data_IF_841600557738
#
_entry.id   IF_841600557738
#
_cell.length_a   1.000
_cell.length_b   1.000
_cell.length_c   1.000
_cell.angle_alpha   90.00
_cell.angle_beta   90.00
_cell.angle_gamma   90.00
#
_symmetry.space_group_name_H-M   'P 1'
#
loop_
_entity.id
_entity.type
_entity.pdbx_description
1 polymer ?
#
# COMPACT_ATOMS: atom_id res chain seq x y z
N UNK A 1 -69.09 -9.05 -20.48
CA UNK A 1 -67.44 -9.47 -19.45
C UNK A 1 -66.43 -8.65 -20.23
N UNK A 2 -66.12 -7.34 -20.56
CA UNK A 2 -65.89 -6.52 -21.33
C UNK A 2 -64.78 -5.76 -21.71
N UNK A 3 -64.34 -4.63 -22.29
CA UNK A 3 -63.15 -4.22 -22.57
C UNK A 3 -62.50 -3.68 -21.62
N UNK A 4 -63.04 -3.37 -20.55
CA UNK A 4 -63.21 -2.89 -19.18
C UNK A 4 -62.27 -3.93 -18.82
N UNK A 5 -62.16 -4.84 -18.41
CA UNK A 5 -61.54 -5.93 -17.67
C UNK A 5 -59.87 -6.10 -18.59
N UNK A 6 -59.89 -5.95 -19.66
CA UNK A 6 -58.51 -5.78 -20.25
C UNK A 6 -57.87 -4.14 -20.47
N UNK A 7 -58.50 -3.31 -20.28
CA UNK A 7 -57.50 -1.87 -20.21
C UNK A 7 -57.72 -2.09 -18.43
N UNK A 8 -57.98 -2.60 -17.22
CA UNK A 8 -57.80 -2.55 -16.12
C UNK A 8 -56.65 -3.60 -16.16
N UNK A 9 -56.30 -4.41 -16.66
CA UNK A 9 -55.06 -5.54 -16.70
C UNK A 9 -53.78 -5.06 -17.28
N UNK A 10 -53.95 -3.84 -18.05
CA UNK A 10 -52.96 -3.41 -19.09
C UNK A 10 -52.12 -1.95 -18.20
N UNK A 11 -53.04 -1.33 -17.48
CA UNK A 11 -53.08 0.17 -16.96
C UNK A 11 -51.85 -0.82 -15.28
N UNK A 12 -52.72 -1.45 -14.88
CA UNK A 12 -51.67 -2.62 -13.73
C UNK A 12 -50.48 -3.07 -13.89
N UNK A 13 -49.91 -3.45 -15.26
CA UNK A 13 -48.79 -4.04 -15.84
C UNK A 13 -47.73 -2.62 -16.44
N UNK A 14 -48.25 -1.38 -17.09
CA UNK A 14 -47.72 -0.24 -17.29
C UNK A 14 -47.79 0.12 -16.14
N UNK A 15 -47.98 0.77 -15.06
CA UNK A 15 -47.67 0.79 -13.74
C UNK A 15 -46.90 -0.07 -13.15
N UNK A 16 -46.78 -1.47 -13.10
CA UNK A 16 -45.65 -1.92 -12.42
C UNK A 16 -43.93 -1.78 -13.01
N UNK A 17 -44.72 -1.84 -14.05
CA UNK A 17 -43.49 -1.68 -15.18
C UNK A 17 -42.88 -0.03 -15.22
N UNK A 18 -43.37 1.19 -14.43
CA UNK A 18 -42.71 2.35 -14.81
C UNK A 18 -42.42 2.87 -12.50
N UNK A 19 -43.25 1.72 -11.96
CA UNK A 19 -42.23 1.62 -10.76
C UNK A 19 -40.97 1.17 -10.54
N UNK A 20 -40.83 -0.39 -11.85
CA UNK A 20 -39.66 -0.96 -11.93
C UNK A 20 -38.22 0.00 -12.99
N UNK A 21 -39.33 1.01 -13.36
CA UNK A 21 -38.25 1.75 -14.11
C UNK A 21 -37.64 3.14 -13.15
N UNK A 22 -38.64 3.34 -12.22
CA UNK A 22 -38.09 3.99 -11.11
C UNK A 22 -37.27 3.72 -10.13
N UNK A 23 -36.96 2.00 -10.21
CA UNK A 23 -36.43 1.39 -8.62
C UNK A 23 -34.73 1.48 -9.42
N UNK A 24 -34.55 1.92 -10.86
CA UNK A 24 -33.13 2.20 -11.30
C UNK A 24 -31.91 3.11 -10.68
N UNK A 25 -32.64 4.03 -9.40
CA UNK A 25 -32.19 4.68 -8.90
C UNK A 25 -30.45 4.18 -8.58
N UNK A 26 -29.86 4.18 -8.79
CA UNK A 26 -28.26 4.05 -8.65
C UNK A 26 -28.00 4.06 -7.32
N UNK A 27 -28.63 3.19 -6.42
CA UNK A 27 -28.24 2.90 -5.26
C UNK A 27 -26.40 3.24 -5.15
N UNK A 28 -26.05 4.21 -4.81
CA UNK A 28 -24.63 4.18 -4.89
C UNK A 28 -24.69 3.73 -3.19
N UNK A 29 -23.95 2.19 -3.22
CA UNK A 29 -23.77 1.82 -2.35
C UNK A 29 -21.86 2.18 -1.24
N UNK A 30 -22.23 2.44 -0.04
CA UNK A 30 -20.77 2.41 0.59
C UNK A 30 -19.90 1.64 0.46
N UNK A 31 -18.53 1.79 -0.20
CA UNK A 31 -17.67 1.03 0.04
C UNK A 31 -17.32 0.17 1.37
N UNK A 32 -17.26 -0.86 1.49
CA UNK A 32 -17.01 -1.48 2.82
C UNK A 32 -15.54 -2.23 2.57
N UNK A 33 -14.48 -1.37 3.58
CA UNK A 33 -13.20 -1.67 3.53
C UNK A 33 -13.35 -3.62 4.83
N UNK A 34 -12.50 -4.40 4.17
CA UNK A 34 -12.10 -5.62 4.82
C UNK A 34 -10.73 -5.63 5.07
N UNK A 35 -10.52 -7.12 5.41
CA UNK A 35 -8.90 -7.13 5.81
C UNK A 35 -8.14 -7.50 4.00
N UNK A 36 -9.15 -8.27 3.43
CA UNK A 36 -8.28 -8.35 1.97
C UNK A 36 -8.47 -7.17 0.93
N UNK A 37 -8.61 -6.14 1.89
CA UNK A 37 -7.88 -4.42 1.37
C UNK A 37 -6.61 -3.73 1.57
N UNK A 38 -6.29 -4.62 2.83
CA UNK A 38 -4.51 -4.41 2.95
C UNK A 38 -3.72 -4.56 2.30
N UNK A 39 -2.53 -4.32 1.92
CA UNK A 39 -1.40 -4.30 1.41
C UNK A 39 -0.82 -5.50 2.00
N UNK A 40 -0.48 -6.38 0.44
CA UNK A 40 0.13 -7.81 0.94
C UNK A 40 1.86 -7.50 0.62
N UNK A 41 2.62 -8.45 1.25
CA UNK A 41 3.76 -8.45 0.02
C UNK A 41 4.05 -8.22 -1.06
N UNK A 42 4.92 -7.74 -1.77
CA UNK A 42 4.89 -7.44 -3.29
C UNK A 42 4.09 -6.49 -4.17
N UNK A 43 3.38 -5.74 -3.00
CA UNK A 43 2.75 -4.72 -3.56
C UNK A 43 3.50 -3.58 -3.89
N UNK A 44 3.58 -2.68 -4.99
CA UNK A 44 4.48 -1.59 -5.32
C UNK A 44 3.23 -0.39 -4.81
N UNK A 45 3.25 -0.01 -4.07
CA UNK A 45 2.76 1.72 -4.17
C UNK A 45 3.33 2.78 -4.80
N UNK A 46 2.77 3.10 -5.99
CA UNK A 46 3.13 4.90 -6.65
C UNK A 46 2.30 5.52 -5.91
N UNK A 47 3.18 6.76 -5.76
CA UNK A 47 2.77 8.00 -5.30
C UNK A 47 3.19 8.99 -5.42
N UNK A 48 2.38 10.51 -5.96
CA UNK A 48 3.12 11.31 -6.65
C UNK A 48 2.52 12.23 -5.38
N UNK A 49 3.91 13.11 -5.03
CA UNK A 49 3.42 14.58 -4.34
C UNK A 49 2.53 15.78 -5.44
N UNK A 50 1.72 16.11 -5.54
CA UNK A 50 1.11 17.13 -6.17
C UNK A 50 1.43 18.54 -5.59
N UNK A 51 0.46 18.71 -4.43
CA UNK A 51 0.92 20.04 -4.40
C UNK A 51 1.35 20.05 -2.87
N UNK A 52 2.16 21.14 -2.39
CA UNK A 52 2.72 21.67 -1.39
C UNK A 52 3.00 23.18 -0.90
N UNK A 53 1.56 24.22 -0.95
CA UNK A 53 1.29 25.33 -1.06
C UNK A 53 1.41 25.78 0.49
N UNK A 54 2.53 26.80 1.00
CA UNK A 54 2.45 27.38 1.98
C UNK A 54 1.91 28.39 2.03
N UNK A 55 0.66 28.60 3.38
CA UNK A 55 -0.07 29.63 3.59
C UNK A 55 -1.60 29.22 2.73
N UNK A 56 -1.56 28.28 1.92
CA UNK A 56 -3.00 28.34 1.30
C UNK A 56 -3.64 26.76 1.86
N UNK A 57 -4.51 26.61 2.57
CA UNK A 57 -5.55 25.62 2.68
C UNK A 57 -6.42 25.02 1.47
N UNK A 58 -5.54 23.60 1.41
CA UNK A 58 -6.33 22.87 -0.11
C UNK A 58 -7.52 22.56 0.66
N UNK A 59 -9.20 22.50 0.41
CA UNK A 59 -9.86 21.94 1.27
C UNK A 59 -10.15 20.74 0.78
N UNK A 60 -10.06 20.05 1.94
CA UNK A 60 -10.90 18.48 1.27
C UNK A 60 -11.47 18.32 0.89
N UNK A 61 -13.10 19.11 0.92
CA UNK A 61 -14.22 18.80 0.11
C UNK A 61 -14.95 18.68 1.27
N UNK A 62 -16.39 18.44 1.23
CA UNK A 62 -17.60 18.68 2.00
C UNK A 62 -17.23 16.80 2.67
N UNK A 63 -17.98 16.38 3.92
CA UNK A 63 -18.38 14.96 4.58
C UNK A 63 -19.24 14.66 4.53
N UNK A 64 -19.86 13.59 4.46
CA UNK A 64 -21.11 13.27 4.03
C UNK A 64 -21.41 12.06 3.20
N UNK A 65 -22.74 10.95 2.75
CA UNK A 65 -22.67 10.45 2.22
C UNK A 65 -23.01 10.94 0.80
N UNK A 66 -22.42 9.80 -0.25
CA UNK A 66 -22.68 10.09 -2.00
C UNK A 66 -21.91 11.54 -2.07
N UNK A 67 -20.55 11.80 -1.59
CA UNK A 67 -20.18 13.39 -1.96
C UNK A 67 -18.76 13.15 -3.41
N UNK A 68 -18.88 13.72 -3.73
CA UNK A 68 -17.79 13.99 -4.58
C UNK A 68 -16.95 14.74 -4.96
N UNK A 69 -15.59 14.51 -5.06
CA UNK A 69 -14.36 14.99 -4.95
C UNK A 69 -13.13 15.13 -6.04
N UNK A 70 -13.07 16.44 -6.28
CA UNK A 70 -12.34 16.62 -7.85
C UNK A 70 -10.91 17.17 -7.48
N UNK A 71 -9.96 15.96 -7.42
CA UNK A 71 -8.71 16.46 -7.65
C UNK A 71 -8.27 16.39 -9.13
N UNK A 72 -8.64 15.67 -9.77
CA UNK A 72 -7.89 16.02 -11.23
C UNK A 72 -7.65 17.59 -11.92
N UNK A 73 -7.49 18.19 -11.12
CA UNK A 73 -6.78 19.41 -11.97
C UNK A 73 -5.40 19.74 -10.76
N UNK A 74 -4.99 18.62 -10.15
CA UNK A 74 -3.79 18.97 -8.86
C UNK A 74 -2.40 19.31 -10.11
N UNK A 75 -1.90 19.89 -10.00
CA UNK A 75 -0.30 20.09 -10.57
C UNK A 75 0.35 19.36 -10.08
N UNK A 76 1.50 18.49 -10.74
CA UNK A 76 2.82 17.92 -10.24
C UNK A 76 3.61 18.36 -9.31
N UNK A 77 4.08 18.24 -7.92
CA UNK A 77 5.33 19.00 -7.57
C UNK A 77 6.75 18.91 -8.32
N UNK A 78 7.38 20.20 -8.64
CA UNK A 78 8.46 20.13 -9.49
C UNK A 78 7.73 20.02 -10.91
N UNK A 79 6.45 19.89 -11.43
CA UNK A 79 5.69 20.26 -12.21
C UNK A 79 5.98 19.10 -13.48
N UNK A 80 6.42 17.92 -13.07
CA UNK A 80 6.43 16.76 -13.68
C UNK A 80 6.16 15.29 -12.83
N UNK A 81 5.17 14.62 -13.61
CA UNK A 81 5.34 13.07 -12.71
C UNK A 81 6.84 12.52 -11.92
N UNK A 82 7.83 12.51 -12.99
CA UNK A 82 8.52 11.95 -12.57
C UNK A 82 9.55 12.36 -11.46
N UNK A 83 9.49 14.15 -11.40
CA UNK A 83 10.04 14.28 -9.86
C UNK A 83 9.33 14.44 -8.87
N UNK A 84 8.26 14.28 -8.72
CA UNK A 84 6.95 14.05 -7.47
C UNK A 84 7.00 12.69 -7.39
N UNK A 85 7.60 11.57 -7.91
CA UNK A 85 6.95 9.92 -8.17
C UNK A 85 7.91 9.39 -6.64
N UNK A 86 7.09 9.10 -5.34
CA UNK A 86 7.86 8.10 -4.65
C UNK A 86 7.33 6.88 -4.90
N UNK A 87 8.25 5.92 -4.85
CA UNK A 87 7.87 4.18 -4.71
C UNK A 87 8.07 4.02 -3.15
N UNK A 88 7.14 2.51 -3.19
CA UNK A 88 7.02 2.37 -1.82
C UNK A 88 6.95 1.02 -2.24
N UNK A 89 7.76 -0.04 -1.62
CA UNK A 89 7.48 -1.58 -1.75
C UNK A 89 7.39 -1.99 -0.78
N UNK A 90 6.05 -2.68 -0.80
CA UNK A 90 5.46 -3.69 0.62
C UNK A 90 5.84 -5.07 0.68
N UNK A 91 7.31 -5.58 1.89
CA UNK A 91 7.66 -7.31 1.04
C UNK A 91 7.76 -8.17 2.73
N UNK A 92 7.97 -9.20 2.80
CA UNK A 92 8.09 -9.39 4.09
C UNK A 92 9.31 -9.07 4.79
N UNK A 93 9.33 -9.00 5.90
CA UNK A 93 10.40 -8.36 6.64
C UNK A 93 11.36 -9.99 7.41
N UNK A 94 12.43 -9.21 6.62
CA UNK A 94 13.86 -10.02 6.26
C UNK A 94 15.04 -10.10 7.30
N UNK A 95 14.32 -9.24 8.73
CA UNK A 95 14.96 -9.33 9.74
C UNK A 95 14.15 -9.28 11.45
N UNK A 96 13.77 -11.21 11.66
CA UNK A 96 13.27 -11.29 12.66
C UNK A 96 13.61 -10.66 13.77
N UNK A 97 15.15 -10.19 13.61
CA UNK A 97 16.04 -10.04 14.38
C UNK A 97 15.21 -8.45 15.49
N UNK A 98 14.80 -7.60 14.85
CA UNK A 98 14.68 -6.03 14.87
C UNK A 98 13.39 -5.69 15.39
N UNK A 99 12.49 -6.55 14.64
CA UNK A 99 10.98 -6.81 14.83
C UNK A 99 10.37 -8.12 14.63
N UNK A 100 10.22 -9.17 15.77
CA UNK A 100 10.35 -10.69 15.20
C UNK A 100 8.99 -10.57 15.07
N UNK A 101 7.66 -9.53 15.71
CA UNK A 101 6.32 -9.89 15.61
C UNK A 101 5.54 -9.36 14.04
N UNK A 102 6.74 -8.56 13.55
CA UNK A 102 6.33 -8.22 12.19
C UNK A 102 5.32 -8.57 11.02
N UNK A 103 4.60 -8.83 10.60
CA UNK A 103 3.74 -9.57 9.58
C UNK A 103 4.51 -9.28 8.13
N UNK A 104 4.19 -7.84 7.85
CA UNK A 104 4.85 -6.98 6.53
C UNK A 104 5.62 -6.22 6.92
N UNK A 105 6.27 -5.38 5.75
CA UNK A 105 7.61 -4.50 5.82
C UNK A 105 7.27 -3.22 4.71
N UNK A 106 7.47 -2.16 4.77
CA UNK A 106 7.59 -0.62 3.84
C UNK A 106 9.14 -0.84 3.73
N UNK A 107 9.99 -1.49 2.53
CA UNK A 107 11.45 -0.99 2.12
C UNK A 107 11.17 0.73 1.16
N UNK A 108 12.01 1.54 2.04
CA UNK A 108 11.89 2.70 1.25
C UNK A 108 13.66 3.02 1.65
N UNK A 109 13.71 4.41 0.53
CA UNK A 109 14.98 4.54 0.79
C UNK A 109 16.15 4.19 0.88
N UNK A 110 16.76 3.42 0.01
CA UNK A 110 18.07 2.92 0.00
C UNK A 110 19.16 3.21 -0.51
N UNK A 111 20.11 3.27 0.50
CA UNK A 111 21.55 3.19 -0.28
C UNK A 111 22.56 2.28 0.29
N UNK A 112 23.68 3.02 -0.63
CA UNK A 112 24.67 2.05 -0.80
C UNK A 112 25.93 2.09 -0.04
N UNK A 113 26.17 1.36 1.40
CA UNK A 113 27.23 1.78 1.98
C UNK A 113 28.86 0.97 1.89
N UNK A 114 29.40 1.11 1.83
CA UNK A 114 30.83 0.18 1.77
C UNK A 114 31.21 0.25 3.28
N UNK A 115 31.14 -1.17 3.40
CA UNK A 115 31.42 -1.49 4.98
C UNK A 115 32.65 -1.75 4.98
N UNK A 116 33.62 -1.36 5.90
CA UNK A 116 35.44 -0.92 5.89
C UNK A 116 35.86 -1.99 6.65
N UNK A 117 34.73 -2.90 7.18
CA UNK A 117 35.36 -4.08 7.91
C UNK A 117 35.34 -5.25 6.66
N UNK A 118 34.36 -5.13 6.24
CA UNK A 118 34.64 -6.29 4.89
C UNK A 118 34.29 -6.05 3.71
N UNK A 119 34.79 -5.05 3.08
CA UNK A 119 34.88 -4.78 2.33
C UNK A 119 34.12 -4.70 1.14
N UNK A 120 32.91 -5.05 1.54
CA UNK A 120 31.59 -5.16 0.84
C UNK A 120 30.37 -4.01 0.90
N UNK A 121 29.55 -3.92 -0.53
CA UNK A 121 29.07 -2.65 -0.81
C UNK A 121 27.72 -3.52 0.10
N UNK A 122 27.20 -2.67 1.27
CA UNK A 122 25.44 -3.49 1.36
C UNK A 122 24.60 -2.07 0.85
N UNK A 123 23.52 -2.85 0.58
CA UNK A 123 22.52 -1.98 0.31
C UNK A 123 21.81 -1.99 2.07
N UNK A 124 21.70 -0.43 2.18
CA UNK A 124 20.76 -0.42 3.88
C UNK A 124 19.65 0.75 3.21
N UNK A 125 18.92 0.14 3.58
CA UNK A 125 17.35 0.37 3.00
C UNK A 125 16.63 0.91 5.01
N UNK A 126 15.67 1.85 4.47
CA UNK A 126 14.81 2.25 5.52
C UNK A 126 14.27 1.10 5.70
N UNK A 127 13.33 0.77 6.93
CA UNK A 127 12.14 -0.40 7.18
C UNK A 127 10.91 0.27 7.89
N UNK A 128 10.03 0.67 7.91
CA UNK A 128 9.06 0.47 8.61
C UNK A 128 8.45 -0.95 8.67
N UNK A 129 8.38 -1.23 9.89
CA UNK A 129 7.68 -2.50 10.40
C UNK A 129 6.03 -2.70 10.53
N UNK A 130 5.19 -3.54 10.32
CA UNK A 130 4.00 -3.90 10.34
C UNK A 130 3.38 -5.23 11.30
N UNK A 131 3.10 -5.00 11.86
CA UNK A 131 2.19 -5.87 12.64
C UNK A 131 0.49 -6.16 12.14
N UNK A 132 -0.24 -7.51 11.76
CA UNK A 132 -1.66 -7.15 11.40
C UNK A 132 -2.38 -8.06 12.71
N UNK A 133 -3.00 -7.39 12.94
CA UNK A 133 -3.93 -7.82 13.96
C UNK A 133 -4.50 -8.36 13.34
N UNK A 134 -6.22 -8.80 14.46
CA UNK A 134 -7.39 -9.62 14.17
C UNK A 134 -8.04 -8.81 13.55
N UNK A 135 -8.19 -7.19 13.63
CA UNK A 135 -8.57 -6.70 12.91
C UNK A 135 -8.37 -5.73 11.63
N UNK A 136 -7.43 -6.31 11.14
CA UNK A 136 -6.67 -5.67 10.30
C UNK A 136 -5.75 -4.37 10.34
N UNK A 137 -5.73 -3.90 11.75
CA UNK A 137 -4.75 -3.05 12.18
C UNK A 137 -2.85 -3.30 11.90
N UNK A 138 -2.48 -2.74 11.12
CA UNK A 138 -1.47 -2.45 10.71
C UNK A 138 -0.81 -1.67 11.93
N UNK A 139 0.54 -2.32 12.88
CA UNK A 139 1.41 -1.28 13.98
C UNK A 139 2.57 -0.77 13.34
N UNK A 140 2.98 0.47 13.21
CA UNK A 140 3.86 0.89 13.13
C UNK A 140 5.27 1.11 14.15
N UNK A 141 6.35 -0.02 13.46
CA UNK A 141 7.88 0.28 14.12
C UNK A 141 9.01 0.73 13.15
N UNK A 142 9.83 1.56 13.51
CA UNK A 142 11.01 2.11 12.66
C UNK A 142 12.26 1.73 13.37
N UNK A 143 12.77 1.11 12.69
CA UNK A 143 14.79 1.42 13.51
C UNK A 143 15.45 2.48 12.89
N UNK A 144 14.68 3.36 13.95
CA UNK A 144 15.61 4.75 13.62
C UNK A 144 17.29 4.29 14.30
N UNK A 145 18.49 4.58 13.84
CA UNK A 145 19.38 4.67 14.15
C UNK A 145 19.41 5.51 15.79
N UNK A 146 20.17 4.68 16.74
CA UNK A 146 20.04 5.15 17.69
C UNK A 146 18.69 5.16 18.55
N UNK A 147 17.52 5.01 18.37
CA UNK A 147 16.22 5.03 19.08
C UNK A 147 16.27 3.47 19.10
N UNK A 148 16.48 3.19 20.97
CA UNK A 148 16.27 2.29 21.24
C UNK A 148 15.20 0.86 21.42
N UNK A 149 13.80 1.99 21.26
CA UNK A 149 12.52 1.09 21.32
C UNK A 149 11.31 2.12 20.87
N UNK A 150 10.88 2.10 19.50
CA UNK A 150 9.89 2.40 18.74
C UNK A 150 8.53 1.78 18.81
N UNK A 151 7.58 1.79 20.06
CA UNK A 151 6.51 1.09 20.33
C UNK A 151 5.40 2.06 19.74
N UNK A 152 5.32 2.45 18.61
CA UNK A 152 3.90 2.96 17.59
C UNK A 152 2.90 2.48 17.38
N UNK A 153 1.63 2.49 17.97
CA UNK A 153 0.48 1.68 17.87
C UNK A 153 -0.33 2.67 17.10
N UNK A 154 0.60 3.01 16.14
CA UNK A 154 -0.60 3.56 14.96
C UNK A 154 -1.32 3.01 14.09
N UNK A 155 -2.61 2.95 14.32
CA UNK A 155 -3.28 2.49 12.98
C UNK A 155 -2.97 3.42 11.46
N UNK A 156 -2.63 2.28 10.72
CA UNK A 156 -1.89 3.21 9.29
C UNK A 156 -3.04 2.72 8.15
N UNK A 157 -4.03 2.01 8.58
CA UNK A 157 -5.16 1.64 7.59
C UNK A 157 -6.93 1.01 8.61
N UNK A 158 -7.49 1.97 9.12
CA UNK A 158 -8.46 1.68 9.73
C UNK A 158 -9.43 0.58 8.65
N UNK A 159 -10.09 -0.07 9.24
CA UNK A 159 -11.24 -0.66 8.66
C UNK A 159 -12.34 0.15 9.24
N UNK A 160 -12.76 0.86 8.82
CA UNK A 160 -13.91 1.94 9.28
C UNK A 160 -14.97 2.03 8.57
N UNK A 161 -16.07 1.69 8.53
CA UNK A 161 -17.84 1.99 8.21
C UNK A 161 -18.10 3.16 8.44
N UNK A 162 -18.99 4.38 7.61
CA UNK A 162 -19.34 5.34 7.34
C UNK A 162 -19.84 6.23 8.70
N UNK A 163 -19.84 6.73 9.32
CA UNK A 163 -20.01 7.14 11.08
C UNK A 163 -19.27 6.73 11.86
N UNK A 164 -18.53 5.04 11.90
CA UNK A 164 -17.32 5.00 12.65
C UNK A 164 -16.65 5.93 13.40
N UNK A 165 -16.34 5.75 14.05
CA UNK A 165 -14.97 6.46 15.17
C UNK A 165 -14.20 5.58 15.48
N UNK A 166 -12.58 6.06 15.66
CA UNK A 166 -11.54 4.85 16.29
C UNK A 166 -10.77 6.10 16.94
N UNK A 167 -10.73 5.88 18.19
CA UNK A 167 -9.33 6.67 19.01
C UNK A 167 -8.08 5.51 19.71
N UNK A 168 -7.38 6.10 18.87
CA UNK A 168 -5.81 4.90 19.31
C UNK A 168 -4.52 6.17 19.98
N UNK A 169 -4.02 5.53 20.78
CA UNK A 169 -3.07 6.12 21.36
C UNK A 169 -1.83 5.37 21.30
N UNK A 170 -0.59 6.06 21.07
CA UNK A 170 0.78 5.69 21.00
C UNK A 170 2.03 6.60 21.70
N UNK A 171 2.75 5.65 22.08
CA UNK A 171 4.16 6.27 22.38
C UNK A 171 5.31 5.85 21.65
N UNK A 172 6.18 7.12 21.65
CA UNK A 172 6.96 7.09 20.99
C UNK A 172 8.22 7.45 22.07
N UNK A 173 9.30 6.30 22.32
CA UNK A 173 10.59 6.64 23.51
C UNK A 173 11.67 7.03 22.85
N UNK A 174 12.37 7.57 23.27
CA UNK A 174 13.59 7.75 22.57
C UNK A 174 14.83 8.09 23.49
N UNK A 175 15.70 7.02 24.01
CA UNK A 175 16.71 7.01 24.62
C UNK A 175 17.77 8.22 24.28
N UNK A 176 18.42 9.35 25.00
CA UNK A 176 18.94 10.01 24.70
C UNK A 176 20.33 10.12 25.52
N UNK A 177 20.17 10.04 26.72
CA UNK A 177 21.78 9.36 27.24
C UNK A 177 21.30 8.33 28.41
N UNK A 178 21.88 7.86 29.19
CA UNK A 178 21.83 7.08 30.66
C UNK A 178 20.50 7.27 31.53
N UNK A 179 20.33 8.52 31.39
CA UNK A 179 19.43 9.14 32.58
C UNK A 179 18.35 9.93 31.67
N UNK A 180 19.00 9.87 31.01
CA UNK A 180 17.79 10.86 29.67
C UNK A 180 16.51 10.74 28.81
N UNK A 181 15.52 10.35 28.87
CA UNK A 181 14.15 9.72 27.63
C UNK A 181 13.58 11.44 26.80
N UNK A 182 13.51 11.27 25.63
CA UNK A 182 12.58 11.80 25.39
C UNK A 182 11.36 10.99 24.97
N UNK A 183 10.25 11.02 24.87
CA UNK A 183 8.85 10.67 24.88
C UNK A 183 7.92 11.30 24.17
N UNK A 184 7.22 11.28 23.06
CA UNK A 184 6.53 11.72 22.37
C UNK A 184 5.14 10.70 22.51
N UNK A 185 3.95 11.25 22.99
CA UNK A 185 2.72 10.49 23.15
C UNK A 185 1.98 11.06 22.48
N UNK A 186 0.65 10.02 21.40
CA UNK A 186 0.16 10.59 20.81
C UNK A 186 -1.19 10.23 20.64
N UNK A 187 -2.35 11.09 20.69
CA UNK A 187 -3.77 10.14 20.84
C UNK A 187 -4.66 11.07 19.15
N UNK A 188 -4.86 9.94 18.51
CA UNK A 188 -5.54 10.13 17.13
C UNK A 188 -6.55 9.64 17.57
N UNK A 189 -8.00 10.57 16.27
CA UNK A 189 -9.34 10.18 16.67
C UNK A 189 -9.57 10.01 14.89
N UNK A 190 -9.88 8.99 14.84
CA UNK A 190 -10.09 8.27 13.17
C UNK A 190 -11.43 8.42 12.86
N UNK A 191 -12.60 9.22 11.60
CA UNK A 191 -13.65 9.35 11.34
C UNK A 191 -14.05 8.95 10.18
N UNK A 192 -14.47 7.69 9.89
CA UNK A 192 -14.95 7.39 8.73
C UNK A 192 -16.22 8.58 8.17
N UNK A 193 -15.46 9.66 7.76
CA UNK A 193 -16.33 10.86 7.90
C UNK A 193 -17.50 10.84 6.44
N UNK A 194 -16.99 10.78 5.32
CA UNK A 194 -17.84 10.68 4.39
C UNK A 194 -17.42 9.17 3.34
N UNK A 195 -18.09 8.76 2.20
CA UNK A 195 -17.96 8.24 0.96
C UNK A 195 -18.78 8.86 0.19
N UNK A 196 -17.76 8.28 -1.47
CA UNK A 196 -18.23 8.53 -2.30
C UNK A 196 -17.28 8.43 -3.56
N UNK A 197 -17.50 9.22 -4.58
CA UNK A 197 -16.61 9.04 -5.72
C UNK A 197 -15.13 10.41 -5.68
N UNK A 198 -13.78 9.43 -5.78
CA UNK A 198 -13.23 10.81 -6.19
C UNK A 198 -12.27 10.93 -7.07
N UNK A 199 -12.36 11.78 -8.11
CA UNK A 199 -11.80 11.91 -9.73
C UNK A 199 -9.92 12.33 -8.81
N UNK A 200 -8.99 11.64 -9.51
CA UNK A 200 -7.64 11.71 -9.29
C UNK A 200 -6.96 12.28 -10.91
N UNK A 201 -5.98 12.63 -10.77
CA UNK A 201 -5.29 12.59 -11.97
C UNK A 201 -4.98 11.29 -13.28
N UNK A 202 -5.52 10.12 -12.61
CA UNK A 202 -5.13 8.66 -13.29
C UNK A 202 -6.56 8.15 -13.63
N UNK A 203 -7.47 8.83 -12.53
CA UNK A 203 -8.97 7.58 -12.43
C UNK A 203 -10.05 8.01 -11.52
N UNK A 204 -11.22 7.92 -11.81
CA UNK A 204 -12.28 7.88 -10.57
C UNK A 204 -12.17 6.79 -9.52
N UNK A 205 -12.41 6.82 -8.35
CA UNK A 205 -12.45 5.82 -7.55
C UNK A 205 -13.92 5.63 -6.88
N UNK A 206 -14.15 4.75 -6.12
CA UNK A 206 -15.19 4.72 -5.82
C UNK A 206 -14.84 4.75 -3.82
N UNK A 207 -14.83 5.38 -2.80
CA UNK A 207 -14.26 6.06 -1.71
C UNK A 207 -14.90 6.07 -0.39
N UNK A 208 -14.25 5.90 0.30
CA UNK A 208 -14.55 6.24 1.86
C UNK A 208 -13.46 7.53 2.38
N UNK A 209 -13.72 8.28 3.04
CA UNK A 209 -12.85 9.40 3.24
C UNK A 209 -12.37 8.75 4.93
N UNK A 210 -11.19 8.70 5.36
CA UNK A 210 -10.67 8.53 6.98
C UNK A 210 -10.40 10.25 7.15
N UNK A 211 -11.26 11.08 8.19
CA UNK A 211 -10.45 11.81 8.55
C UNK A 211 -9.94 11.69 10.09
N UNK A 212 -8.96 12.26 10.53
CA UNK A 212 -7.37 11.71 11.46
C UNK A 212 -7.74 13.29 12.04
N UNK A 213 -7.87 13.32 13.14
CA UNK A 213 -7.04 14.73 14.47
C UNK A 213 -6.09 14.22 15.25
N UNK A 214 -4.81 14.67 15.26
CA UNK A 214 -3.93 14.15 16.21
C UNK A 214 -3.23 15.14 16.89
N UNK A 215 -2.94 14.47 18.19
CA UNK A 215 -3.03 15.45 19.09
C UNK A 215 -1.69 15.42 19.65
N UNK A 216 0.05 15.30 19.47
CA UNK A 216 1.38 15.37 19.96
C UNK A 216 1.60 16.17 21.15
N UNK A 217 2.32 15.25 21.96
CA UNK A 217 2.67 16.03 23.86
C UNK A 217 4.40 15.30 23.21
N UNK A 218 5.94 16.19 23.68
CA UNK A 218 6.55 15.90 23.54
C UNK A 218 7.41 16.13 25.00
N UNK A 219 7.41 15.02 25.98
CA UNK A 219 8.31 15.22 26.88
C UNK A 219 9.74 14.83 27.55
N UNK A 220 10.11 15.36 27.79
CA UNK A 220 11.47 15.11 28.38
C UNK A 220 11.80 14.74 30.24
N UNK A 221 12.18 13.66 30.05
CA UNK A 221 12.69 13.01 31.36
C UNK A 221 14.04 12.92 31.51
N UNK A 222 14.75 13.53 32.59
CA UNK A 222 15.81 13.54 33.11
C UNK A 222 16.05 12.72 34.94
N UNK A 223 16.71 11.96 34.79
CA UNK A 223 16.60 11.20 36.10
C UNK A 223 15.27 10.55 36.99
N UNK A 224 14.62 10.11 35.64
CA UNK A 224 13.02 9.96 36.33
C UNK A 224 12.23 11.11 36.21
N UNK A 225 12.23 12.40 36.29
CA UNK A 225 11.59 13.75 36.31
C UNK A 225 11.08 14.00 34.82
N UNK A 226 10.00 13.72 34.80
CA UNK A 226 9.17 14.15 33.23
C UNK A 226 8.76 15.94 33.43
N UNK A 227 9.41 16.50 32.33
CA UNK A 227 8.69 17.87 31.68
C UNK A 227 8.06 17.72 30.88
N UNK A 228 6.82 18.40 29.79
CA UNK A 228 6.56 18.62 28.54
C UNK A 228 7.46 19.73 28.11
N UNK A 229 7.97 19.65 27.16
CA UNK A 229 8.51 20.15 26.38
C UNK A 229 8.09 21.03 25.20
N UNK A 230 6.96 20.10 24.66
CA UNK A 230 5.94 20.78 23.29
C UNK A 230 4.63 19.72 23.42
N UNK A 231 3.56 20.48 22.71
CA UNK A 231 2.36 20.14 22.71
C UNK A 231 2.10 20.88 21.52
N UNK A 232 1.35 19.98 20.31
CA UNK A 232 1.17 20.28 18.80
C UNK A 232 -0.46 19.77 18.62
N UNK A 233 -1.28 20.31 18.95
CA UNK A 233 -2.80 20.06 18.76
C UNK A 233 -2.87 20.51 17.03
N UNK A 234 -4.00 20.06 16.42
CA UNK A 234 -4.65 20.57 15.52
C UNK A 234 -4.01 19.75 14.07
N UNK A 235 -3.28 18.80 14.60
CA UNK A 235 -2.90 18.16 13.17
C UNK A 235 -4.01 16.92 12.87
N UNK A 236 -3.74 16.76 11.34
CA UNK A 236 -5.33 16.45 10.61
C UNK A 236 -4.64 15.58 9.27
N UNK A 237 -5.52 14.55 9.05
CA UNK A 237 -4.92 13.66 7.55
C UNK A 237 -6.58 13.20 7.64
N UNK A 238 -6.50 13.81 5.95
CA UNK A 238 -7.62 13.23 5.22
C UNK A 238 -7.21 12.48 4.52
N UNK A 239 -7.61 11.10 4.25
CA UNK A 239 -7.06 10.10 3.46
C UNK A 239 -8.51 9.04 2.75
N UNK A 240 -8.61 9.17 1.71
CA UNK A 240 -9.64 8.73 0.54
C UNK A 240 -9.22 6.69 0.48
N UNK A 241 -9.72 6.18 0.96
CA UNK A 241 -9.51 4.67 0.49
C UNK A 241 -10.14 3.75 -0.57
N UNK A 242 -9.78 2.88 -1.55
CA UNK A 242 -10.77 2.35 -2.13
C UNK A 242 -9.98 1.08 -2.36
N UNK A 243 -10.52 -0.10 -2.60
CA UNK A 243 -10.96 -1.27 -2.43
C UNK A 243 -9.83 -2.21 -3.43
N UNK A 244 -9.10 -2.78 -2.66
CA UNK A 244 -7.61 -3.55 -3.13
C UNK A 244 -6.47 -3.00 -3.13
N UNK A 245 -6.31 -1.52 -2.91
CA UNK A 245 -5.48 -0.75 -2.95
C UNK A 245 -4.15 -1.43 -1.57
N UNK A 246 -4.83 -1.35 -0.74
CA UNK A 246 -3.73 -1.65 0.49
C UNK A 246 -3.18 -0.28 0.81
N UNK A 247 -3.47 0.94 0.57
CA UNK A 247 -3.34 2.30 0.80
C UNK A 247 -4.01 3.33 0.38
N UNK A 248 -4.14 4.84 1.11
CA UNK A 248 -4.71 5.91 0.84
C UNK A 248 -4.72 6.17 -1.16
N UNK A 249 -5.66 6.19 -1.78
CA UNK A 249 -5.52 7.01 -2.88
C UNK A 249 -5.35 8.21 -3.30
N UNK A 250 -5.65 9.04 -2.09
CA UNK A 250 -5.49 10.03 -2.07
C UNK A 250 -5.22 10.43 -0.83
N UNK A 251 -4.41 11.20 -0.20
CA UNK A 251 -4.14 11.79 1.23
C UNK A 251 -4.00 13.78 0.92
N UNK A 252 -4.29 14.32 2.24
CA UNK A 252 -4.32 15.76 2.81
C UNK A 252 -3.77 15.48 3.77
N UNK A 253 -2.33 16.16 4.30
CA UNK A 253 -2.84 16.01 5.86
C UNK A 253 -1.34 17.42 6.08
N UNK A 254 -1.71 18.08 7.38
CA UNK A 254 -0.68 18.89 8.08
C UNK A 254 -0.55 18.34 9.03
N UNK A 255 1.12 17.48 9.21
CA UNK A 255 0.73 16.79 10.23
C UNK A 255 2.32 17.36 10.66
N UNK A 256 3.07 16.91 12.29
CA UNK A 256 4.48 17.22 12.57
C UNK A 256 5.63 16.55 12.03
N UNK A 257 5.14 15.36 11.36
CA UNK A 257 6.56 14.29 10.83
C UNK A 257 7.23 15.53 10.13
N UNK A 258 6.74 16.09 8.86
CA UNK A 258 7.64 17.29 8.25
C UNK A 258 8.10 18.48 8.43
N UNK A 259 8.09 18.59 9.82
CA UNK A 259 8.93 19.68 10.50
C UNK A 259 9.03 21.43 9.76
N UNK A 260 7.61 21.06 9.06
CA UNK A 260 6.80 22.73 8.85
C UNK A 260 5.62 22.26 9.03
N UNK A 261 5.35 23.47 9.91
CA UNK A 261 3.52 23.58 10.59
C UNK A 261 2.65 23.89 9.41
N UNK A 262 3.24 24.96 8.61
CA UNK A 262 2.44 25.91 7.98
C UNK A 262 2.61 25.20 6.56
N UNK A 263 2.65 23.68 5.97
CA UNK A 263 2.12 23.13 5.07
C UNK A 263 1.02 22.06 4.80
N UNK A 264 0.56 21.89 3.91
CA UNK A 264 -0.03 20.99 3.47
C UNK A 264 0.56 20.12 2.39
N UNK A 265 0.27 18.46 2.73
CA UNK A 265 0.46 17.73 1.19
C UNK A 265 -0.30 17.32 0.88
N UNK A 266 -0.59 17.39 -0.42
CA UNK A 266 -1.61 16.64 -0.90
C UNK A 266 -0.46 15.54 -1.99
N UNK A 267 -0.56 13.96 -1.63
CA UNK A 267 0.10 12.83 -2.49
C UNK A 267 -1.56 11.98 -2.45
N UNK A 268 -1.39 11.89 -4.21
CA UNK A 268 -2.23 10.61 -4.99
C UNK A 268 -1.13 9.34 -4.74
N UNK A 269 -1.97 7.86 -4.91
CA UNK A 269 -1.07 7.12 -5.19
C UNK A 269 -2.10 5.60 -5.66
N UNK A 270 -1.25 4.88 -6.47
CA UNK A 270 -2.05 4.03 -7.30
C UNK A 270 -1.28 2.71 -7.23
N UNK A 271 -2.23 1.63 -7.45
CA UNK A 271 -1.39 0.26 -7.90
C UNK A 271 -0.93 0.20 -9.26
N UNK A 272 0.36 -0.23 -9.67
CA UNK A 272 1.31 -0.47 -11.11
C UNK A 272 0.00 -2.01 -10.78
N UNK A 273 -0.58 -2.30 -11.49
CA UNK A 273 -0.72 -3.71 -11.77
C UNK A 273 -0.19 -3.65 -13.26
N UNK A 274 0.32 -4.95 -12.89
CA UNK A 274 1.17 -5.56 -14.31
C UNK A 274 0.09 -6.27 -15.37
N UNK A 275 -0.27 -5.33 -15.87
CA UNK A 275 -1.67 -5.41 -16.81
C UNK A 275 -0.84 -6.11 -18.42
N UNK A 276 -0.98 -6.80 -18.40
CA UNK A 276 0.00 -7.74 -19.28
C UNK A 276 -1.09 -7.55 -20.67
N UNK A 277 -1.63 -6.20 -20.95
CA UNK A 277 -1.86 -5.85 -22.42
C UNK A 277 -1.67 -3.93 -22.26
N UNK A 278 -0.66 -3.60 -23.06
CA UNK A 278 -0.08 -2.43 -23.74
C UNK A 278 -0.62 -1.31 -23.13
N UNK A 279 0.75 -0.47 -22.52
CA UNK A 279 1.11 0.32 -22.90
C UNK A 279 2.25 1.08 -22.25
N UNK A 280 3.63 0.77 -22.30
CA UNK A 280 4.43 1.61 -22.27
C UNK A 280 4.36 2.97 -21.42
N UNK A 281 4.44 2.92 -20.54
CA UNK A 281 4.49 4.41 -19.78
C UNK A 281 6.27 4.41 -18.68
N UNK A 282 6.08 2.93 -18.39
CA UNK A 282 7.45 3.06 -17.35
C UNK A 282 8.19 1.49 -17.57
N UNK A 283 9.01 1.43 -18.29
CA UNK A 283 9.92 0.50 -18.69
C UNK A 283 10.71 0.34 -17.29
N UNK A 284 9.94 -0.78 -16.36
CA UNK A 284 11.07 -1.66 -15.52
C UNK A 284 11.14 -2.48 -16.33
N UNK A 285 12.20 -3.21 -16.79
CA UNK A 285 12.90 -4.35 -17.08
C UNK A 285 12.33 -5.42 -16.27
N UNK A 286 11.13 -6.38 -16.21
CA UNK A 286 11.57 -7.40 -15.81
C UNK A 286 12.93 -8.24 -16.05
N UNK A 287 13.91 -8.23 -14.63
CA UNK A 287 15.29 -8.79 -14.71
C UNK A 287 15.08 -10.20 -15.20
N UNK A 288 13.74 -10.87 -15.52
CA UNK A 288 13.88 -12.36 -15.62
C UNK A 288 12.60 -12.65 -16.71
N UNK A 289 13.52 -13.79 -17.54
CA UNK A 289 12.45 -13.82 -18.48
C UNK A 289 12.66 -15.66 -19.01
N UNK A 290 11.06 -15.83 -19.14
CA UNK A 290 11.52 -17.04 -19.67
C UNK A 290 11.22 -17.08 -21.20
N UNK A 291 12.49 -17.89 -21.71
CA UNK A 291 12.15 -17.63 -23.43
C UNK A 291 12.45 -19.24 -23.80
N UNK A 292 11.67 -20.49 -24.88
CA UNK A 292 10.47 -19.40 -25.56
C UNK A 292 9.32 -19.53 -24.18
N UNK A 293 8.42 -18.38 -24.35
CA UNK A 293 7.16 -19.00 -23.16
C UNK A 293 6.14 -18.51 -24.38
N UNK A 294 5.26 -19.48 -24.73
CA UNK A 294 4.61 -21.01 -24.98
C UNK A 294 5.99 -21.71 -25.29
N UNK A 295 6.59 -23.09 -24.64
CA UNK A 295 7.20 -23.46 -24.73
C UNK A 295 6.78 -25.56 -24.79
N UNK A 296 7.61 -26.12 -25.65
CA UNK A 296 6.45 -27.81 -25.75
C UNK A 296 7.92 -28.86 -24.86
N UNK A 297 9.01 -28.14 -24.87
CA UNK A 297 10.37 -29.17 -24.31
C UNK A 297 11.09 -28.41 -23.24
N UNK A 298 11.90 -27.40 -23.60
CA UNK A 298 12.68 -26.54 -22.86
C UNK A 298 12.38 -25.23 -23.02
N UNK A 299 12.74 -24.24 -22.08
CA UNK A 299 12.87 -23.01 -21.95
C UNK A 299 14.17 -22.46 -21.14
N UNK A 300 14.30 -21.47 -21.23
CA UNK A 300 15.44 -20.67 -21.03
C UNK A 300 15.40 -19.50 -19.94
N UNK A 301 15.97 -19.38 -18.61
CA UNK A 301 15.39 -18.46 -17.82
C UNK A 301 16.64 -17.50 -17.93
N UNK A 302 16.52 -16.85 -18.58
CA UNK A 302 17.45 -15.37 -18.29
C UNK A 302 17.11 -14.77 -17.39
N UNK A 303 18.60 -14.36 -16.61
CA UNK A 303 18.38 -13.71 -15.24
C UNK A 303 19.50 -12.60 -15.40
N UNK A 304 19.13 -11.07 -16.01
CA UNK A 304 20.01 -10.26 -15.92
C UNK A 304 20.96 -9.73 -14.31
N UNK A 305 19.78 -9.78 -13.39
CA UNK A 305 20.03 -9.04 -12.27
C UNK A 305 20.59 -10.37 -11.15
N UNK A 306 21.59 -11.30 -11.60
CA UNK A 306 21.84 -11.84 -10.27
C UNK A 306 23.38 -12.15 -10.32
N UNK A 307 23.52 -11.00 -9.18
CA UNK A 307 25.21 -10.58 -8.91
C UNK A 307 25.78 -11.15 -8.07
N UNK A 308 26.53 -12.64 -7.80
CA UNK A 308 27.14 -13.42 -7.18
C UNK A 308 26.63 -14.14 -5.99
N UNK A 309 25.12 -14.09 -5.80
CA UNK A 309 24.21 -15.24 -5.33
C UNK A 309 24.53 -16.31 -5.26
N UNK A 310 24.75 -17.43 -4.08
CA UNK A 310 24.50 -18.64 -4.31
C UNK A 310 23.34 -18.66 -3.40
N UNK A 311 23.01 -20.27 -3.94
CA UNK A 311 21.45 -20.95 -3.43
C UNK A 311 20.14 -20.37 -4.01
N UNK A 312 20.09 -19.72 -5.53
CA UNK A 312 18.66 -19.20 -5.94
C UNK A 312 18.04 -20.58 -5.87
N UNK A 313 16.70 -20.70 -5.46
CA UNK A 313 15.64 -21.42 -5.71
C UNK A 313 14.54 -20.64 -6.86
N UNK A 314 14.05 -21.37 -7.75
CA UNK A 314 12.97 -21.77 -8.68
C UNK A 314 11.92 -22.01 -7.95
N UNK A 315 10.44 -21.76 -7.58
CA UNK A 315 9.54 -22.68 -7.23
C UNK A 315 8.59 -22.49 -7.79
N UNK A 316 7.71 -23.84 -8.65
CA UNK A 316 6.87 -23.66 -9.88
C UNK A 316 5.62 -24.43 -8.81
N UNK A 317 4.15 -23.75 -9.59
CA UNK A 317 2.76 -24.11 -9.10
C UNK A 317 2.16 -24.07 -10.48
N UNK A 318 1.19 -24.93 -10.01
CA UNK A 318 0.11 -25.46 -10.85
C UNK A 318 -0.85 -24.25 -10.48
N UNK A 319 -1.91 -23.88 -11.64
CA UNK A 319 -2.99 -23.60 -11.69
C UNK A 319 -3.55 -23.66 -10.34
N UNK A 320 -3.96 -24.58 -9.27
CA UNK A 320 -4.31 -24.56 -8.40
C UNK A 320 -3.90 -23.96 -7.06
N UNK A 321 -2.51 -23.33 -7.40
CA UNK A 321 -1.33 -23.10 -6.10
C UNK A 321 -0.37 -24.31 -5.30
N UNK A 322 -0.72 -25.30 -6.24
CA UNK A 322 -0.06 -26.21 -5.71
C UNK A 322 1.53 -26.49 -5.88
N UNK A 323 2.57 -26.28 -4.77
CA UNK A 323 3.73 -26.39 -5.55
C UNK A 323 4.13 -28.04 -6.44
N UNK A 324 4.62 -27.56 -7.46
CA UNK A 324 5.04 -29.06 -8.53
C UNK A 324 6.39 -29.68 -8.97
N UNK A 325 7.80 -28.36 -8.91
CA UNK A 325 8.65 -27.81 -8.85
C UNK A 325 9.53 -27.26 -8.11
N UNK A 326 10.41 -27.60 -7.98
CA UNK A 326 11.53 -26.72 -7.16
C UNK A 326 12.90 -27.21 -7.75
N UNK A 327 13.85 -25.95 -8.49
CA UNK A 327 14.81 -26.12 -9.59
C UNK A 327 15.60 -25.04 -8.20
N UNK A 328 16.83 -26.22 -8.17
CA UNK A 328 17.54 -25.19 -7.08
C UNK A 328 18.81 -25.13 -8.03
N UNK A 329 19.70 -23.90 -6.75
CA UNK A 329 20.97 -23.13 -7.57
C UNK A 329 21.35 -22.90 -9.06
N UNK A 330 20.00 -21.93 -9.13
CA UNK A 330 19.96 -21.36 -10.45
C UNK A 330 21.17 -19.85 -10.32
N UNK A 331 21.49 -19.57 -11.68
CA UNK A 331 23.01 -19.03 -11.87
C UNK A 331 22.50 -17.93 -13.29
N UNK A 332 23.44 -16.97 -12.88
CA UNK A 332 23.59 -15.80 -14.76
C UNK A 332 23.37 -17.28 -15.53
N UNK A 333 24.42 -17.99 -15.60
CA UNK A 333 25.28 -18.41 -16.68
C UNK A 333 24.21 -19.91 -17.91
N UNK A 334 23.49 -20.27 -17.07
CA UNK A 334 22.72 -21.83 -17.35
C UNK A 334 21.79 -21.74 -16.55
N UNK A 335 20.33 -21.43 -16.61
CA UNK A 335 19.20 -22.00 -16.19
C UNK A 335 18.14 -22.53 -17.21
N UNK A 336 18.22 -24.00 -17.49
CA UNK A 336 17.07 -24.29 -18.30
C UNK A 336 15.92 -25.06 -17.58
N UNK A 337 14.52 -24.57 -18.17
CA UNK A 337 13.88 -25.17 -17.22
C UNK A 337 13.18 -26.38 -18.41
N UNK A 338 13.18 -27.84 -17.86
CA UNK A 338 12.62 -28.65 -18.80
C UNK A 338 11.28 -28.80 -18.13
N UNK A 339 10.29 -29.70 -19.84
CA UNK A 339 8.85 -29.89 -19.21
C UNK A 339 8.96 -30.91 -18.54
N UNK A 340 9.87 -31.73 -18.71
CA UNK A 340 10.10 -33.42 -17.74
C UNK A 340 8.37 -34.39 -18.44
N UNK A 341 7.70 -34.28 -16.94
CA UNK A 341 6.14 -35.08 -16.95
C UNK A 341 5.37 -34.33 -16.67
N UNK A 342 5.78 -32.81 -16.97
CA UNK A 342 4.40 -31.28 -16.76
C UNK A 342 3.58 -31.84 -17.54
N UNK A 343 2.31 -31.88 -17.21
CA UNK A 343 1.27 -31.55 -18.46
C UNK A 343 0.79 -30.16 -18.89
N UNK A 344 0.35 -30.00 -20.24
CA UNK A 344 -0.25 -28.80 -21.17
C UNK A 344 -1.01 -28.05 -19.62
N UNK A 345 -0.47 -26.77 -19.89
CA UNK A 345 -1.10 -26.03 -19.05
C UNK A 345 -0.79 -24.39 -18.80
N UNK A 346 -1.01 -23.80 -17.57
CA UNK A 346 -0.39 -22.77 -17.79
C UNK A 346 0.15 -22.51 -16.01
N UNK A 347 1.44 -22.22 -15.65
CA UNK A 347 2.11 -22.40 -14.69
C UNK A 347 2.59 -21.45 -13.96
N UNK A 348 2.49 -21.08 -12.54
CA UNK A 348 3.70 -19.88 -12.27
C UNK A 348 4.52 -20.15 -11.48
N UNK A 349 5.70 -18.99 -11.18
CA UNK A 349 6.95 -19.31 -10.48
C UNK A 349 6.94 -18.63 -9.73
N UNK A 350 8.00 -18.71 -9.02
CA UNK A 350 8.69 -17.70 -8.00
C UNK A 350 10.48 -18.01 -7.76
N UNK A 351 11.44 -16.97 -7.46
CA UNK A 351 12.60 -17.48 -7.35
C UNK A 351 13.24 -16.26 -6.14
N UNK A 352 13.37 -17.23 -5.09
CA UNK A 352 14.15 -16.67 -4.33
C UNK A 352 15.21 -17.10 -4.03
N UNK A 353 16.44 -16.40 -3.05
CA UNK A 353 17.71 -16.87 -2.53
C UNK A 353 17.53 -16.79 -0.60
N UNK A 354 18.18 -17.44 0.02
CA UNK A 354 18.24 -17.08 1.15
C UNK A 354 17.60 -16.55 2.16
N UNK A 355 18.02 -14.69 1.10
CA UNK A 355 17.63 -13.29 1.66
C UNK A 355 16.96 -12.75 0.92
N UNK A 356 16.61 -12.98 -0.87
CA UNK A 356 15.88 -12.31 -1.53
C UNK A 356 14.88 -13.10 -1.79
N UNK A 357 13.63 -12.50 -2.27
CA UNK A 357 12.60 -12.46 -3.16
C UNK A 357 13.25 -12.10 -4.54
N UNK A 358 13.46 -12.45 -5.84
CA UNK A 358 14.20 -11.80 -7.05
C UNK A 358 12.94 -11.31 -7.93
N UNK A 359 12.00 -12.06 -7.90
CA UNK A 359 10.54 -12.09 -9.08
C UNK A 359 9.45 -13.34 -8.91
N UNK A 360 8.46 -13.01 -9.55
CA UNK A 360 7.56 -14.29 -10.02
C UNK A 360 7.04 -13.89 -11.32
N UNK A 361 6.56 -15.13 -12.26
CA UNK A 361 5.79 -15.12 -13.78
C UNK A 361 5.18 -16.34 -13.82
N UNK A 362 4.60 -16.47 -15.02
CA UNK A 362 3.72 -17.15 -15.68
C UNK A 362 4.62 -17.57 -16.97
N UNK A 363 4.43 -18.67 -16.76
CA UNK A 363 4.94 -19.78 -18.27
C UNK A 363 3.43 -20.71 -18.54
N UNK A 364 3.58 -20.89 -19.82
CA UNK A 364 2.34 -22.01 -21.09
C UNK A 364 3.52 -23.16 -21.23
N UNK A 365 2.78 -24.43 -20.72
CA UNK A 365 3.13 -25.55 -21.93
C UNK A 365 2.06 -25.83 -22.62
N UNK A 366 3.05 -26.36 -23.66
CA UNK A 366 1.68 -26.49 -24.82
C UNK A 366 2.16 -28.30 -25.56
#
# INVERSE_FOLDING_TARGET
MSLLNKTLCLMKIILLLLIFFTFNISLYCQIILDQNDLPAPGDVQLSYRVDSIQGLTLFPGDSGANVFWDFGMLNFWGGSPTSSLDSVRWIFPDSIQTFPLADIALKSNCYWVHDWITHVIKEICYRDYYIEDSTGLIYYASNYPYAYNLYNYRTTFPILQYGQTKIDSSRIVIQKSTDSVLVTNIIDTNIADSWGELNTLIDVYPVVRIHTTETVWDSLYVNGIGELINYTPDNYYYKWYTKGLGFPVMQINKGILEKRSDYQIARFAYMKRNDAGINNLFNDKNDFNIVPNPFNNEAKINIESINNEKNISMFIYDVTGRQILIIKNISSDNNTIKRNELPDGIYSYKIISDKYFYGSGKFVLN
#
